data_IF_837896059058
#
_entry.id   IF_837896059058
#
_cell.length_a   1.000
_cell.length_b   1.000
_cell.length_c   1.000
_cell.angle_alpha   90.00
_cell.angle_beta   90.00
_cell.angle_gamma   90.00
#
_symmetry.space_group_name_H-M   'P 1'
#
loop_
_entity.id
_entity.type
_entity.pdbx_description
1 polymer ?
#
# COMPACT_ATOMS: atom_id res chain seq x y z
N UNK A 1 -0.12 29.75 -3.30
CA UNK A 1 -0.55 28.39 -3.73
C UNK A 1 0.40 27.01 -3.31
N UNK A 2 0.52 26.66 -2.35
CA UNK A 2 1.15 25.57 -2.40
C UNK A 2 1.74 24.79 -3.63
N UNK A 3 2.84 24.57 -4.06
CA UNK A 3 2.98 23.87 -5.63
C UNK A 3 2.92 22.92 -5.52
N UNK A 4 1.85 22.51 -6.56
CA UNK A 4 1.60 21.49 -7.04
C UNK A 4 2.71 20.64 -7.49
N UNK A 5 3.62 19.85 -6.98
CA UNK A 5 4.60 18.69 -7.93
C UNK A 5 3.65 17.75 -8.72
N UNK A 6 3.06 18.24 -9.53
CA UNK A 6 2.16 17.30 -10.47
C UNK A 6 3.16 16.64 -11.62
N UNK A 7 3.96 15.79 -11.78
CA UNK A 7 5.00 15.39 -12.88
C UNK A 7 4.36 14.66 -13.75
N UNK A 8 3.52 13.12 -13.48
CA UNK A 8 2.57 12.83 -14.48
C UNK A 8 1.51 12.25 -13.68
N UNK A 9 0.29 11.73 -14.46
CA UNK A 9 -0.78 11.14 -14.45
C UNK A 9 -0.35 9.39 -14.29
N UNK A 10 -1.23 8.80 -14.07
CA UNK A 10 -0.85 7.28 -14.29
C UNK A 10 -2.26 6.53 -15.00
N UNK A 11 -1.89 5.70 -15.40
CA UNK A 11 -3.32 4.48 -15.74
C UNK A 11 -2.38 3.54 -15.60
N UNK A 12 -3.66 2.42 -15.03
CA UNK A 12 -3.39 1.34 -14.56
C UNK A 12 -3.91 -0.09 -15.52
N UNK A 13 -3.16 -0.80 -15.91
CA UNK A 13 -3.54 -1.66 -17.33
C UNK A 13 -3.16 -3.00 -16.57
N UNK A 14 -3.32 -4.13 -17.75
CA UNK A 14 -3.30 -4.85 -17.80
C UNK A 14 -1.65 -5.50 -19.16
N UNK A 15 -0.60 -6.34 -18.25
CA UNK A 15 0.82 -5.96 -19.36
C UNK A 15 0.30 -6.17 -20.89
N UNK A 16 -0.85 -6.91 -21.33
CA UNK A 16 -1.09 -7.67 -22.16
C UNK A 16 -1.71 -6.05 -23.66
N UNK A 17 -2.38 -5.07 -22.79
CA UNK A 17 -3.24 -4.25 -23.46
C UNK A 17 -2.06 -3.50 -23.70
N UNK A 18 -0.85 -3.64 -23.43
CA UNK A 18 0.69 -2.40 -23.85
C UNK A 18 0.85 -2.26 -25.04
N UNK A 19 0.73 -3.17 -25.78
CA UNK A 19 1.08 -2.95 -27.47
C UNK A 19 0.19 -2.36 -28.05
N UNK A 20 -1.52 -2.23 -27.68
CA UNK A 20 -2.32 -1.94 -28.41
C UNK A 20 -2.32 -0.36 -28.11
N UNK A 21 -2.22 -0.07 -26.26
CA UNK A 21 -2.31 1.15 -25.71
C UNK A 21 -1.39 2.05 -26.66
N UNK A 22 0.39 0.97 -26.73
CA UNK A 22 1.18 2.03 -27.51
C UNK A 22 1.13 2.07 -28.92
N UNK A 23 0.28 1.76 -29.54
CA UNK A 23 0.01 2.01 -30.88
C UNK A 23 -1.35 2.89 -31.49
N UNK A 24 -2.36 2.58 -30.31
CA UNK A 24 -3.73 3.41 -30.69
C UNK A 24 -3.49 4.56 -29.54
N UNK A 25 -3.30 4.31 -28.85
CA UNK A 25 -3.54 5.14 -27.38
C UNK A 25 -4.44 4.69 -25.86
N UNK A 26 -4.61 5.29 -25.05
CA UNK A 26 -5.22 4.90 -24.07
C UNK A 26 -6.84 5.69 -24.46
N UNK A 27 -7.53 4.25 -24.86
CA UNK A 27 -8.82 4.68 -25.18
C UNK A 27 -10.25 4.79 -23.77
N UNK A 28 -11.07 5.26 -23.63
CA UNK A 28 -12.14 5.25 -22.84
C UNK A 28 -12.76 3.62 -23.61
N UNK A 29 -14.01 3.53 -22.57
CA UNK A 29 -14.79 2.32 -21.99
C UNK A 29 -15.57 2.05 -23.40
N UNK A 30 -16.18 3.32 -23.76
CA UNK A 30 -17.25 3.78 -25.03
C UNK A 30 -16.12 3.25 -26.50
N UNK A 31 -15.17 3.77 -26.33
CA UNK A 31 -14.40 3.63 -27.79
C UNK A 31 -13.65 2.33 -27.63
N UNK A 32 -13.52 1.80 -26.89
CA UNK A 32 -13.02 0.26 -26.81
C UNK A 32 -14.09 -0.82 -27.56
N UNK A 33 -15.04 -0.75 -27.17
CA UNK A 33 -16.67 -1.02 -27.69
C UNK A 33 -16.90 -0.52 -29.18
N UNK A 34 -16.88 0.67 -29.21
CA UNK A 34 -17.27 1.13 -30.80
C UNK A 34 -16.25 0.45 -31.72
N UNK A 35 -14.53 0.24 -31.05
CA UNK A 35 -13.73 -0.28 -31.93
C UNK A 35 -13.51 -2.20 -31.81
N UNK A 36 -14.51 -2.34 -31.29
CA UNK A 36 -14.59 -4.13 -31.19
C UNK A 36 -13.11 -4.56 -30.58
N UNK A 37 -12.86 -4.07 -29.85
CA UNK A 37 -10.99 -4.46 -28.85
C UNK A 37 -11.95 -5.22 -27.79
N UNK A 38 -11.32 -6.51 -27.52
CA UNK A 38 -11.41 -7.20 -26.64
C UNK A 38 -9.71 -6.85 -25.18
N UNK A 39 -9.69 -5.90 -24.97
CA UNK A 39 -8.52 -5.31 -23.82
C UNK A 39 -8.47 -6.95 -22.55
N UNK A 40 -7.31 -7.00 -22.14
CA UNK A 40 -7.39 -7.61 -20.81
C UNK A 40 -7.82 -7.03 -19.58
N UNK A 41 -9.04 -7.52 -18.95
CA UNK A 41 -9.70 -6.77 -17.79
C UNK A 41 -8.94 -6.65 -16.26
N UNK A 42 -8.67 -5.67 -15.81
CA UNK A 42 -8.35 -5.50 -14.39
C UNK A 42 -9.09 -5.73 -13.70
N UNK A 43 -10.72 -4.76 -13.60
CA UNK A 43 -11.55 -4.92 -12.87
C UNK A 43 -12.54 -5.66 -12.58
N UNK A 44 -13.04 -5.48 -11.86
CA UNK A 44 -14.54 -6.23 -11.58
C UNK A 44 -15.75 -5.79 -12.20
N UNK A 45 -17.19 -6.10 -12.92
CA UNK A 45 -18.20 -5.81 -13.51
C UNK A 45 -18.78 -4.94 -12.56
N UNK A 46 -18.63 -5.06 -11.06
CA UNK A 46 -19.55 -4.15 -10.67
C UNK A 46 -18.97 -2.80 -10.55
N UNK A 47 -17.40 -2.94 -10.76
CA UNK A 47 -16.75 -1.16 -10.50
C UNK A 47 -17.29 -0.70 -11.96
N UNK A 48 -17.07 -1.17 -13.15
CA UNK A 48 -17.57 -0.95 -14.35
C UNK A 48 -19.05 -0.94 -14.34
N UNK A 49 -20.13 -1.50 -13.52
CA UNK A 49 -21.18 -1.05 -14.13
C UNK A 49 -21.34 0.22 -13.68
N UNK A 50 -21.02 1.09 -12.13
CA UNK A 50 -21.33 2.08 -11.22
C UNK A 50 -20.89 2.89 -12.45
N UNK A 51 -19.30 3.23 -13.13
CA UNK A 51 -19.17 3.93 -13.95
C UNK A 51 -20.18 4.16 -15.17
N UNK A 52 -20.53 2.83 -15.57
CA UNK A 52 -21.64 3.56 -17.18
C UNK A 52 -22.77 4.37 -16.18
N UNK A 53 -23.21 3.98 -14.55
CA UNK A 53 -24.01 4.81 -14.49
C UNK A 53 -24.11 6.25 -13.99
N UNK A 54 -22.89 6.47 -14.01
CA UNK A 54 -22.54 7.45 -13.30
C UNK A 54 -22.50 8.83 -14.38
N UNK A 55 -23.25 9.94 -14.43
CA UNK A 55 -22.25 11.12 -15.61
C UNK A 55 -22.06 12.15 -14.75
N UNK A 56 -20.71 12.90 -16.05
CA UNK A 56 -20.12 13.49 -15.69
C UNK A 56 -21.11 15.26 -15.72
N UNK A 57 -20.62 16.40 -15.34
CA UNK A 57 -21.60 17.62 -15.53
C UNK A 57 -22.00 17.90 -16.56
N UNK A 58 -21.27 17.71 -18.00
CA UNK A 58 -21.31 17.43 -19.62
C UNK A 58 -22.78 16.11 -20.04
N UNK A 59 -23.09 15.80 -19.43
CA UNK A 59 -24.14 14.86 -19.16
C UNK A 59 -23.83 13.73 -19.89
N UNK A 60 -22.41 13.34 -20.11
CA UNK A 60 -21.85 12.09 -20.90
C UNK A 60 -21.37 11.79 -19.49
N UNK A 61 -21.56 9.96 -20.11
CA UNK A 61 -21.00 9.07 -19.18
C UNK A 61 -19.65 8.89 -18.19
N UNK A 62 -19.13 8.36 -17.21
CA UNK A 62 -17.78 8.03 -17.16
C UNK A 62 -17.17 7.40 -17.91
N UNK A 63 -17.99 6.36 -18.35
CA UNK A 63 -17.56 5.28 -19.82
C UNK A 63 -17.18 6.11 -21.00
N UNK A 64 -17.43 7.60 -21.53
CA UNK A 64 -16.79 7.98 -22.68
C UNK A 64 -15.68 8.19 -22.04
N UNK A 65 -14.73 8.10 -20.89
CA UNK A 65 -13.81 9.30 -20.20
C UNK A 65 -12.56 7.98 -20.07
N UNK A 66 -11.36 7.95 -20.46
CA UNK A 66 -9.86 7.52 -20.18
C UNK A 66 -10.00 8.33 -18.97
N UNK A 67 -9.87 7.21 -17.60
CA UNK A 67 -9.33 8.11 -16.38
C UNK A 67 -7.76 7.48 -15.83
N UNK A 68 -7.59 8.63 -15.14
CA UNK A 68 -5.87 8.61 -15.02
C UNK A 68 -5.99 8.68 -13.36
N UNK A 69 -5.20 8.43 -12.66
CA UNK A 69 -4.51 8.69 -11.52
C UNK A 69 -3.28 9.84 -10.92
N UNK A 70 -3.83 10.84 -9.98
CA UNK A 70 -2.84 11.51 -9.79
C UNK A 70 -1.75 10.28 -8.44
N UNK A 71 -2.22 9.40 -8.01
CA UNK A 71 -1.63 8.71 -7.34
C UNK A 71 -1.82 7.07 -7.63
N UNK A 72 -0.81 6.45 -8.28
CA UNK A 72 -1.48 5.33 -8.74
C UNK A 72 -1.05 3.79 -7.59
N UNK A 73 -0.52 4.52 -6.45
CA UNK A 73 -0.31 3.68 -5.16
C UNK A 73 -1.74 3.71 -4.66
N UNK A 74 -2.98 3.22 -4.81
CA UNK A 74 -4.24 3.55 -3.89
C UNK A 74 -5.04 2.57 -3.55
N UNK A 75 -6.30 2.86 -3.34
CA UNK A 75 -7.50 1.37 -2.91
C UNK A 75 -8.04 0.98 -4.33
N UNK A 76 -7.71 1.47 -5.47
CA UNK A 76 -8.11 0.90 -6.74
C UNK A 76 -6.39 -0.64 -6.80
N UNK A 77 -5.74 -0.09 -7.07
CA UNK A 77 -4.11 -0.58 -7.15
C UNK A 77 -4.12 -1.66 -6.48
N UNK A 78 -4.43 -1.58 -5.26
CA UNK A 78 -4.47 -2.67 -4.21
C UNK A 78 -5.46 -3.68 -4.18
N UNK A 79 -6.81 -3.67 -4.78
CA UNK A 79 -7.43 -4.32 -5.32
C UNK A 79 -6.99 -5.10 -6.40
N UNK A 80 -6.58 -4.41 -7.38
CA UNK A 80 -6.42 -5.67 -8.63
C UNK A 80 -4.83 -6.11 -8.51
N UNK A 81 -4.25 -5.84 -7.72
CA UNK A 81 -2.98 -6.44 -6.91
C UNK A 81 -3.49 -8.27 -6.67
N UNK A 82 -4.11 -7.63 -5.84
CA UNK A 82 -4.65 -9.50 -5.08
C UNK A 82 -5.73 -10.24 -6.13
N UNK A 83 -6.39 -9.46 -7.00
CA UNK A 83 -7.36 -10.03 -7.84
C UNK A 83 -6.53 -10.80 -8.95
N UNK A 84 -5.59 -9.85 -9.76
CA UNK A 84 -4.50 -10.78 -10.37
C UNK A 84 -3.17 -10.60 -10.49
N UNK A 85 -2.74 -10.83 -8.94
CA UNK A 85 -1.16 -10.30 -8.75
C UNK A 85 -0.44 -9.02 -9.85
N UNK A 86 0.71 -8.72 -8.98
CA UNK A 86 1.53 -7.67 -9.48
C UNK A 86 2.20 -7.78 -10.80
N UNK A 87 2.70 -8.93 -11.02
CA UNK A 87 3.33 -9.26 -12.53
C UNK A 87 2.62 -9.38 -13.58
N UNK A 88 0.97 -9.21 -13.72
CA UNK A 88 0.27 -9.43 -15.06
C UNK A 88 -0.04 -7.82 -14.88
N UNK A 89 0.29 -6.57 -14.30
CA UNK A 89 0.12 -5.43 -14.83
C UNK A 89 0.97 -4.33 -14.95
N UNK A 90 0.52 -3.33 -15.38
CA UNK A 90 1.66 -2.30 -15.49
C UNK A 90 0.88 -0.89 -15.37
N UNK A 91 1.80 0.44 -14.61
CA UNK A 91 1.16 2.04 -14.74
C UNK A 91 2.28 2.26 -15.59
N UNK A 92 1.07 2.69 -16.32
CA UNK A 92 1.65 3.90 -17.44
C UNK A 92 1.60 5.24 -17.03
N UNK A 93 2.86 6.05 -17.36
CA UNK A 93 2.49 7.28 -16.76
C UNK A 93 2.74 8.24 -18.44
N UNK A 94 1.33 9.46 -18.08
CA UNK A 94 0.70 9.87 -18.73
C UNK A 94 1.29 11.74 -18.68
N UNK A 95 2.15 12.54 -19.75
CA UNK A 95 2.52 13.95 -19.70
C UNK A 95 1.28 14.70 -18.68
N UNK A 96 1.18 15.55 -17.74
CA UNK A 96 0.68 16.19 -17.45
C UNK A 96 -0.32 17.33 -17.93
N UNK A 97 0.76 17.22 -19.48
CA UNK A 97 0.23 18.26 -20.44
C UNK A 97 -1.46 17.74 -21.09
N UNK A 98 -1.39 16.86 -20.64
CA UNK A 98 -2.98 16.76 -20.77
C UNK A 98 -4.13 16.82 -19.80
N UNK A 99 -4.14 17.51 -19.11
CA UNK A 99 -4.78 18.20 -17.96
C UNK A 99 -5.08 19.66 -18.72
N UNK A 100 -4.65 20.27 -20.21
CA UNK A 100 -4.98 21.02 -21.29
C UNK A 100 -5.60 20.70 -22.43
N UNK A 101 -6.02 19.42 -22.08
CA UNK A 101 -6.85 18.52 -23.48
C UNK A 101 -8.15 19.42 -23.22
N UNK A 102 -9.03 19.20 -23.92
CA UNK A 102 -10.33 20.02 -24.08
C UNK A 102 -11.32 18.92 -23.58
N UNK A 103 -12.32 19.28 -22.31
CA UNK A 103 -13.49 18.64 -21.78
C UNK A 103 -12.73 17.72 -20.72
N UNK A 104 -11.55 17.78 -20.37
CA UNK A 104 -10.72 17.10 -19.53
C UNK A 104 -11.88 17.49 -17.92
N UNK A 105 -11.82 16.70 -16.91
CA UNK A 105 -12.41 16.71 -15.78
C UNK A 105 -11.42 16.46 -14.58
N UNK A 106 -11.13 16.96 -13.98
CA UNK A 106 -10.57 16.80 -12.51
C UNK A 106 -12.15 16.26 -11.42
N UNK A 107 -11.34 15.07 -10.55
CA UNK A 107 -12.20 14.81 -9.37
C UNK A 107 -11.92 14.84 -8.22
N UNK A 108 -12.24 15.22 -6.98
CA UNK A 108 -11.70 15.23 -5.83
C UNK A 108 -11.54 14.37 -4.92
N UNK A 109 -11.80 13.16 -5.75
CA UNK A 109 -11.87 11.83 -5.08
C UNK A 109 -12.32 10.38 -6.62
N UNK A 110 -12.47 9.29 -6.16
CA UNK A 110 -13.22 8.17 -6.93
C UNK A 110 -13.78 8.66 -7.33
N UNK A 111 -14.28 8.77 -8.68
CA UNK A 111 -15.35 9.55 -10.17
C UNK A 111 -16.49 9.03 -9.90
N UNK A 112 -17.00 7.63 -9.64
CA UNK A 112 -17.64 6.34 -9.31
C UNK A 112 -18.24 6.32 -7.92
N UNK A 113 -17.61 7.40 -6.95
CA UNK A 113 -18.03 7.01 -6.00
C UNK A 113 -19.10 8.90 -5.84
N UNK A 114 -20.38 8.81 -4.69
CA UNK A 114 -21.34 9.46 -5.09
C UNK A 114 -21.18 10.79 -4.35
N UNK A 115 -20.35 11.45 -3.29
CA UNK A 115 -20.04 12.48 -2.85
C UNK A 115 -18.56 13.22 -3.54
N UNK A 116 -18.12 12.23 -4.72
CA UNK A 116 -17.41 12.77 -5.56
C UNK A 116 -17.46 13.87 -6.30
N UNK A 117 -16.92 15.49 -6.70
CA UNK A 117 -17.18 16.53 -7.24
C UNK A 117 -16.31 16.39 -8.38
N UNK A 118 -16.72 16.90 -9.85
CA UNK A 118 -15.99 16.95 -10.54
C UNK A 118 -15.59 18.81 -11.03
N UNK A 119 -14.62 18.89 -11.07
CA UNK A 119 -13.60 20.48 -11.30
C UNK A 119 -13.26 20.71 -12.89
N UNK A 120 -13.63 21.92 -13.63
CA UNK A 120 -12.54 22.03 -14.94
C UNK A 120 -11.28 22.42 -14.04
N UNK A 121 -10.34 22.10 -15.34
CA UNK A 121 -9.11 21.70 -14.76
C UNK A 121 -8.58 23.31 -13.63
N UNK A 122 -8.43 24.36 -14.28
CA UNK A 122 -8.65 25.14 -13.42
C UNK A 122 -8.76 25.22 -11.70
N UNK A 123 -10.10 25.12 -11.79
CA UNK A 123 -10.89 24.86 -9.96
C UNK A 123 -10.18 23.49 -9.44
N UNK A 124 -9.93 22.23 -10.21
CA UNK A 124 -9.76 21.27 -9.85
C UNK A 124 -7.96 21.74 -9.64
N UNK A 125 -7.14 22.15 -9.98
CA UNK A 125 -5.88 22.30 -9.64
C UNK A 125 -6.03 22.92 -8.15
N UNK A 126 -6.76 23.95 -7.98
CA UNK A 126 -6.81 24.64 -6.76
C UNK A 126 -7.52 23.33 -5.74
N UNK A 127 -8.24 23.06 -6.03
CA UNK A 127 -8.91 21.54 -5.24
C UNK A 127 -7.87 20.69 -4.58
N UNK A 128 -7.09 20.13 -5.72
CA UNK A 128 -5.83 19.84 -5.72
C UNK A 128 -5.14 20.05 -4.59
N UNK A 129 -4.70 21.34 -5.03
CA UNK A 129 -3.51 22.10 -3.78
C UNK A 129 -4.23 21.85 -2.34
N UNK A 130 -4.96 21.65 -1.97
CA UNK A 130 -6.25 21.54 -0.49
C UNK A 130 -5.72 20.15 0.06
N UNK A 131 -6.09 19.28 -1.26
CA UNK A 131 -5.95 17.57 -0.80
C UNK A 131 -4.42 16.99 -0.73
N UNK A 132 -3.49 17.53 -1.60
CA UNK A 132 -2.43 17.32 -2.15
C UNK A 132 -1.75 16.45 -1.24
N UNK A 133 -1.79 16.60 0.15
CA UNK A 133 -0.99 16.07 1.33
C UNK A 133 -1.65 14.24 1.64
N UNK A 134 -3.27 13.99 1.03
CA UNK A 134 -3.53 13.32 1.08
C UNK A 134 -3.56 12.21 0.07
N UNK A 135 -3.54 12.84 -1.05
CA UNK A 135 -3.03 12.19 -2.44
C UNK A 135 -1.83 11.57 -2.40
N UNK A 136 -0.70 12.24 -1.84
CA UNK A 136 0.67 11.55 -1.84
C UNK A 136 0.68 11.01 -0.55
N UNK A 137 -0.30 10.74 0.45
CA UNK A 137 -0.18 9.78 1.22
C UNK A 137 -0.28 8.16 1.10
N UNK A 138 1.18 7.17 1.67
CA UNK A 138 1.10 5.91 1.68
C UNK A 138 -0.18 5.09 2.29
N UNK A 139 -0.88 6.02 3.25
CA UNK A 139 -2.20 4.51 3.44
C UNK A 139 -2.98 5.95 3.89
N UNK A 140 -4.71 5.33 3.98
CA UNK A 140 -6.26 5.56 3.66
C UNK A 140 -6.40 4.99 4.53
N UNK A 141 -7.76 5.69 5.29
CA UNK A 141 -9.02 5.18 5.53
C UNK A 141 -10.01 5.49 5.53
N UNK A 142 -11.23 4.88 5.99
CA UNK A 142 -12.59 4.67 5.07
C UNK A 142 -13.10 6.09 5.81
N UNK A 143 -13.05 6.41 7.19
CA UNK A 143 -13.79 7.08 8.29
C UNK A 143 -13.30 8.79 8.11
N UNK A 144 -12.04 9.09 7.43
CA UNK A 144 -11.78 10.38 7.50
C UNK A 144 -11.89 10.64 5.33
N UNK A 145 -12.45 10.10 5.22
CA UNK A 145 -12.90 9.69 3.89
C UNK A 145 -11.29 9.85 2.24
N UNK A 146 -10.02 9.72 2.99
CA UNK A 146 -9.34 9.97 2.52
C UNK A 146 -8.89 8.40 1.64
N UNK A 147 -9.43 7.35 1.89
CA UNK A 147 -9.64 6.21 0.62
C UNK A 147 -10.44 6.65 -0.71
N UNK A 148 -11.37 7.66 -0.23
CA UNK A 148 -12.02 8.04 -1.33
C UNK A 148 -11.05 8.87 -2.49
N UNK A 149 -10.68 9.93 -1.45
CA UNK A 149 -10.04 11.38 -1.92
C UNK A 149 -8.37 10.96 -2.63
N UNK A 150 -7.78 9.66 -2.31
CA UNK A 150 -6.61 9.12 -2.63
C UNK A 150 -6.28 8.86 -4.06
N UNK A 151 -7.97 7.94 -4.55
CA UNK A 151 -8.52 7.70 -5.85
C UNK A 151 -8.47 9.11 -6.66
N UNK A 152 -8.16 10.84 -6.58
CA UNK A 152 -8.76 11.84 -7.28
C UNK A 152 -7.93 11.17 -8.66
N UNK A 153 -9.21 11.54 -9.85
CA UNK A 153 -9.28 11.33 -10.91
C UNK A 153 -8.87 12.28 -11.97
N UNK A 154 -8.48 12.00 -13.17
CA UNK A 154 -8.01 12.87 -14.14
C UNK A 154 -8.63 12.15 -15.38
N UNK A 155 -10.09 12.86 -15.85
CA UNK A 155 -10.88 12.07 -16.98
C UNK A 155 -10.76 13.22 -18.37
N UNK A 156 -10.20 11.72 -19.26
CA UNK A 156 -10.06 12.77 -20.37
C UNK A 156 -10.90 11.89 -21.54
N UNK A 157 -11.77 13.00 -22.36
CA UNK A 157 -12.47 12.42 -22.78
C UNK A 157 -12.16 11.62 -24.15
N UNK A 158 -13.14 10.39 -24.69
CA UNK A 158 -12.72 9.72 -25.60
C UNK A 158 -11.42 8.73 -25.54
N UNK A 159 -10.31 9.08 -25.73
CA UNK A 159 -8.68 9.00 -25.67
C UNK A 159 -7.77 9.82 -25.73
N UNK A 160 -7.11 8.69 -25.14
CA UNK A 160 -5.38 10.05 -25.02
C UNK A 160 -4.26 9.03 -25.75
N UNK A 161 -3.97 10.18 -26.69
CA UNK A 161 -2.96 9.49 -27.51
C UNK A 161 -1.37 9.36 -27.20
N UNK A 162 -1.12 8.30 -28.22
CA UNK A 162 0.01 7.68 -27.61
C UNK A 162 1.32 8.92 -27.46
N UNK A 163 1.28 10.26 -28.31
CA UNK A 163 2.10 10.82 -27.45
C UNK A 163 2.47 11.68 -26.08
N UNK A 164 1.30 11.54 -25.42
CA UNK A 164 1.53 11.80 -24.03
C UNK A 164 2.03 10.13 -23.28
N UNK A 165 2.11 9.38 -23.51
CA UNK A 165 2.77 8.01 -22.82
C UNK A 165 4.32 7.91 -22.69
N UNK A 166 4.89 8.47 -21.27
CA UNK A 166 6.05 9.36 -21.28
C UNK A 166 6.88 7.45 -20.56
N UNK A 167 6.34 6.97 -19.86
CA UNK A 167 6.85 5.80 -19.25
C UNK A 167 6.03 4.42 -19.01
N UNK A 168 6.67 3.00 -18.75
CA UNK A 168 5.62 2.03 -17.94
C UNK A 168 6.77 1.58 -16.94
N UNK A 169 5.79 2.00 -15.69
CA UNK A 169 6.26 1.29 -14.40
C UNK A 169 5.81 -0.52 -14.42
N UNK A 170 6.29 -1.29 -13.88
CA UNK A 170 6.01 -3.11 -13.50
C UNK A 170 6.54 -3.33 -11.71
N UNK A 171 6.10 -4.25 -11.89
CA UNK A 171 5.93 -4.76 -10.36
C UNK A 171 7.91 -5.27 -9.94
N UNK A 172 8.36 -5.77 -10.85
CA UNK A 172 9.69 -6.20 -10.70
C UNK A 172 10.48 -6.44 -11.79
N UNK A 173 11.90 -7.00 -11.72
CA UNK A 173 13.20 -6.67 -12.76
C UNK A 173 12.59 -8.35 -13.79
N UNK A 174 12.21 -9.37 -13.59
CA UNK A 174 11.57 -10.26 -14.39
C UNK A 174 10.34 -9.47 -14.95
N UNK A 175 9.52 -9.09 -15.04
CA UNK A 175 7.95 -8.42 -15.42
C UNK A 175 8.67 -7.25 -16.52
N UNK A 176 9.56 -6.31 -15.75
CA UNK A 176 10.50 -5.45 -16.63
C UNK A 176 11.09 -5.65 -18.50
N UNK A 177 12.11 -7.27 -17.84
CA UNK A 177 12.36 -7.81 -19.20
C UNK A 177 10.78 -8.55 -20.03
N UNK A 178 10.62 -9.23 -19.28
CA UNK A 178 8.73 -9.79 -20.46
C UNK A 178 8.00 -8.13 -21.37
N UNK A 179 8.24 -7.35 -20.44
CA UNK A 179 7.63 -6.17 -20.97
C UNK A 179 8.65 -5.47 -22.14
N UNK A 180 9.67 -5.12 -21.86
CA UNK A 180 10.85 -4.72 -22.70
C UNK A 180 10.18 -5.36 -23.87
N UNK A 181 10.36 -6.67 -24.10
CA UNK A 181 10.69 -7.76 -25.01
C UNK A 181 9.12 -7.46 -25.90
N UNK A 182 8.16 -7.41 -25.15
CA UNK A 182 6.52 -7.10 -25.84
C UNK A 182 6.32 -5.92 -26.04
N UNK A 183 7.70 -4.70 -26.03
CA UNK A 183 7.04 -3.03 -26.35
C UNK A 183 7.88 -3.09 -27.78
N UNK A 184 9.03 -3.64 -27.77
CA UNK A 184 10.08 -4.00 -28.56
C UNK A 184 10.82 -2.99 -29.11
N UNK A 185 11.09 -2.02 -29.93
CA UNK A 185 11.67 -1.00 -30.29
C UNK A 185 11.29 0.28 -30.26
N UNK A 186 10.52 0.49 -29.39
CA UNK A 186 9.57 1.05 -28.72
C UNK A 186 10.46 2.01 -28.29
N UNK A 187 10.61 3.28 -28.12
CA UNK A 187 11.25 4.29 -27.55
C UNK A 187 10.54 4.75 -26.24
N UNK A 188 10.17 3.74 -25.42
CA UNK A 188 9.99 3.78 -24.25
C UNK A 188 10.19 2.91 -23.28
N UNK A 189 10.67 3.85 -21.91
CA UNK A 189 11.61 3.17 -20.90
C UNK A 189 10.00 2.53 -19.97
N UNK A 190 10.80 1.15 -19.59
CA UNK A 190 9.96 0.18 -18.64
C UNK A 190 11.10 0.45 -17.79
N UNK A 191 10.25 0.50 -16.22
CA UNK A 191 10.67 0.39 -15.07
C UNK A 191 10.06 -0.45 -13.88
N UNK A 192 11.01 -0.93 -13.24
CA UNK A 192 10.70 -1.54 -12.05
C UNK A 192 10.30 -1.03 -10.98
N UNK A 193 9.34 -0.99 -10.32
CA UNK A 193 9.34 0.08 -9.14
C UNK A 193 8.24 -0.63 -8.23
N UNK A 194 8.60 -1.65 -7.20
CA UNK A 194 7.67 -1.96 -6.75
C UNK A 194 6.68 -1.92 -5.79
N UNK A 195 7.07 -0.72 -5.12
CA UNK A 195 6.01 0.46 -4.11
C UNK A 195 4.95 0.36 -4.67
N UNK A 196 4.53 0.96 -5.92
CA UNK A 196 3.85 0.87 -6.79
C UNK A 196 2.51 0.30 -7.04
N UNK A 197 3.13 -1.11 -6.53
CA UNK A 197 2.64 -2.89 -6.71
C UNK A 197 2.37 -3.22 -5.38
N UNK A 198 2.41 -2.66 -4.41
CA UNK A 198 2.37 -2.92 -2.98
C UNK A 198 3.37 -3.97 -2.56
N UNK A 199 4.90 -4.09 -3.22
CA UNK A 199 5.31 -4.88 -3.24
C UNK A 199 6.56 -4.24 -2.40
N UNK A 200 7.53 -4.96 -1.35
CA UNK A 200 8.60 -4.63 -1.05
C UNK A 200 9.41 -4.36 -1.66
N UNK A 201 10.17 -3.46 -1.29
CA UNK A 201 12.26 -2.98 -2.21
C UNK A 201 12.96 -4.26 -2.29
N UNK A 202 13.07 -4.92 -0.83
CA UNK A 202 13.35 -6.33 -1.22
C UNK A 202 12.77 -6.93 0.07
N UNK A 203 13.15 -8.53 0.06
CA UNK A 203 13.04 -9.07 0.76
C UNK A 203 14.27 -10.44 0.67
N UNK A 204 14.78 -10.89 1.84
CA UNK A 204 15.94 -11.31 1.68
C UNK A 204 15.48 -12.67 2.89
N UNK A 205 15.36 -14.07 2.53
CA UNK A 205 15.34 -15.38 3.28
C UNK A 205 16.28 -15.90 4.40
N UNK A 206 16.06 -15.56 5.99
CA UNK A 206 16.95 -16.12 6.89
C UNK A 206 16.27 -17.16 8.03
N UNK A 207 17.12 -17.95 7.36
CA UNK A 207 17.40 -19.28 7.80
C UNK A 207 15.78 -20.22 7.58
N UNK A 208 15.04 -20.86 7.92
CA UNK A 208 13.77 -21.61 7.46
C UNK A 208 12.49 -20.99 7.17
N UNK A 209 12.15 -19.69 8.44
CA UNK A 209 10.84 -19.04 8.82
C UNK A 209 10.79 -17.97 8.79
N UNK A 210 12.28 -17.06 8.55
CA UNK A 210 12.29 -15.61 8.54
C UNK A 210 12.37 -15.11 7.32
N UNK A 211 11.75 -13.81 6.67
CA UNK A 211 12.45 -12.93 5.84
C UNK A 211 12.48 -11.36 6.61
N UNK A 212 13.39 -11.14 6.02
CA UNK A 212 13.90 -9.65 6.22
C UNK A 212 13.37 -8.68 5.07
N UNK A 213 12.91 -8.13 5.48
CA UNK A 213 12.25 -6.88 4.26
C UNK A 213 12.27 -5.70 4.26
N UNK A 214 13.00 -5.10 3.12
CA UNK A 214 12.67 -3.53 3.21
C UNK A 214 10.96 -2.90 2.67
N UNK A 215 10.58 -2.53 3.66
CA UNK A 215 8.72 -2.27 2.68
C UNK A 215 7.82 -1.70 3.97
N UNK A 216 6.53 -2.10 3.38
CA UNK A 216 6.06 -1.37 3.75
C UNK A 216 4.62 -2.78 5.21
N UNK A 217 4.98 -2.87 6.35
CA UNK A 217 4.50 -3.66 7.21
C UNK A 217 2.93 -3.43 6.91
N UNK A 218 2.51 -2.64 6.72
CA UNK A 218 0.38 -2.50 6.71
C UNK A 218 0.10 -3.45 5.67
N UNK A 219 0.88 -3.32 4.38
CA UNK A 219 0.53 -4.26 3.80
C UNK A 219 1.31 -5.56 3.62
N UNK A 220 1.87 -6.12 4.78
CA UNK A 220 2.03 -7.66 4.88
C UNK A 220 0.92 -8.48 4.72
N UNK A 221 1.33 -9.50 3.56
CA UNK A 221 0.29 -10.47 3.27
C UNK A 221 -0.15 -11.27 4.87
N UNK A 222 0.38 -11.35 6.21
CA UNK A 222 0.75 -12.38 7.23
C UNK A 222 -0.15 -11.86 8.09
N UNK A 223 -0.59 -12.96 8.60
CA UNK A 223 -1.88 -12.85 9.70
C UNK A 223 -2.07 -11.42 10.53
N UNK A 224 -0.67 -11.42 11.29
CA UNK A 224 -0.54 -10.90 12.64
C UNK A 224 0.35 -10.06 12.61
N UNK A 225 0.10 -8.83 12.39
CA UNK A 225 0.72 -7.03 12.58
C UNK A 225 1.32 -7.15 14.18
N UNK A 226 2.74 -6.89 14.19
CA UNK A 226 3.10 -6.09 15.56
C UNK A 226 3.36 -4.94 15.73
N UNK A 227 2.70 -4.04 16.04
CA UNK A 227 2.45 -2.19 16.71
C UNK A 227 3.64 -2.44 17.80
N UNK A 228 4.47 -1.71 17.41
CA UNK A 228 5.40 -0.79 18.49
C UNK A 228 4.63 -0.10 19.18
N UNK A 229 4.44 -0.12 20.94
CA UNK A 229 3.47 0.92 21.15
C UNK A 229 4.34 1.10 22.91
N UNK A 230 4.14 1.82 23.62
CA UNK A 230 4.49 2.22 24.98
C UNK A 230 3.46 1.92 26.03
N UNK A 231 3.04 1.60 27.32
CA UNK A 231 2.59 1.42 28.58
C UNK A 231 1.64 2.55 28.81
N UNK A 232 1.74 3.58 27.98
CA UNK A 232 1.10 4.92 28.58
C UNK A 232 -0.12 5.16 28.00
N UNK A 233 -0.52 4.16 26.89
CA UNK A 233 -1.94 4.44 26.07
C UNK A 233 -1.73 5.37 24.65
N UNK A 234 -0.58 5.95 24.54
CA UNK A 234 -0.25 7.04 23.45
C UNK A 234 0.13 6.23 22.16
N UNK A 235 -0.79 6.89 21.12
CA UNK A 235 0.04 6.62 19.49
C UNK A 235 0.25 7.78 18.81
N UNK A 236 1.72 8.42 19.41
CA UNK A 236 1.70 9.68 18.74
C UNK A 236 2.65 10.09 17.49
N UNK A 237 3.68 9.20 17.05
CA UNK A 237 4.37 9.18 15.88
C UNK A 237 4.81 8.05 15.41
N UNK A 238 5.72 7.79 14.35
CA UNK A 238 5.84 6.67 13.60
C UNK A 238 4.70 5.47 13.55
N UNK A 239 5.60 4.48 13.71
CA UNK A 239 4.68 3.04 13.11
C UNK A 239 2.74 3.25 14.03
N UNK A 240 3.47 3.72 15.31
CA UNK A 240 2.04 3.64 16.47
C UNK A 240 1.15 5.12 15.69
N UNK A 241 1.73 5.87 15.48
CA UNK A 241 0.68 6.94 14.50
C UNK A 241 0.16 6.72 13.70
N UNK A 242 0.54 5.85 12.70
CA UNK A 242 -0.12 5.38 11.51
C UNK A 242 -0.91 4.56 12.00
N UNK A 243 -1.11 3.29 13.01
CA UNK A 243 -1.61 2.27 13.18
C UNK A 243 -3.17 3.13 14.04
N UNK A 244 -3.39 4.02 14.47
CA UNK A 244 -4.35 4.70 15.34
C UNK A 244 -5.05 5.56 14.08
N UNK A 245 -4.40 5.79 13.15
CA UNK A 245 -5.68 6.68 12.00
C UNK A 245 -5.84 5.95 11.01
N UNK A 246 -4.79 4.77 11.09
CA UNK A 246 -5.37 3.82 10.05
C UNK A 246 -6.82 2.75 10.34
N UNK A 247 -6.46 2.53 12.03
CA UNK A 247 -7.02 1.34 12.43
C UNK A 247 -7.84 2.15 13.43
N UNK A 248 -8.59 3.10 13.80
CA UNK A 248 -8.96 3.50 15.23
C UNK A 248 -9.59 2.47 16.02
N UNK A 249 -9.92 1.46 16.00
CA UNK A 249 -10.48 0.19 16.72
C UNK A 249 -9.10 -0.42 17.68
N UNK A 250 -8.19 -0.52 16.92
CA UNK A 250 -7.10 -0.91 17.74
C UNK A 250 -6.54 0.03 18.75
N UNK A 251 -6.66 1.43 18.50
CA UNK A 251 -6.34 2.19 19.21
C UNK A 251 -6.63 2.35 20.48
N UNK A 252 -8.68 2.31 20.37
CA UNK A 252 -9.48 1.60 21.43
C UNK A 252 -9.32 0.63 22.01
N UNK A 253 -8.92 -0.50 21.53
CA UNK A 253 -8.29 -1.62 22.13
C UNK A 253 -7.13 -1.52 22.71
N UNK A 254 -5.78 -0.91 22.27
CA UNK A 254 -4.58 -0.86 22.83
C UNK A 254 -4.97 0.79 24.31
N UNK A 255 -5.41 1.55 24.22
CA UNK A 255 -6.14 2.07 25.14
C UNK A 255 -6.60 1.32 26.65
N UNK A 256 -7.53 0.70 26.11
CA UNK A 256 -7.94 -0.29 26.99
C UNK A 256 -6.90 -1.50 28.13
N UNK A 257 -6.38 -2.03 26.66
CA UNK A 257 -5.26 -3.02 27.29
C UNK A 257 -4.08 -2.08 28.45
N UNK A 258 -4.01 -1.01 28.12
CA UNK A 258 -3.26 -0.28 29.29
C UNK A 258 -3.67 0.25 30.01
N UNK A 259 -4.84 0.30 29.89
CA UNK A 259 -5.77 0.98 32.05
C UNK A 259 -5.63 -0.08 32.61
N UNK A 260 -6.16 -1.47 31.33
CA UNK A 260 -6.28 -2.65 32.65
C UNK A 260 -4.97 -3.23 33.01
N UNK A 261 -3.98 -2.72 32.37
CA UNK A 261 -2.48 -4.08 32.55
C UNK A 261 -2.23 -5.18 31.96
N UNK A 262 -3.21 -4.92 31.30
CA UNK A 262 -2.97 -6.81 30.13
C UNK A 262 -1.89 -6.65 29.31
N UNK A 263 -1.28 -5.18 28.85
CA UNK A 263 0.14 -5.25 28.37
C UNK A 263 1.09 -4.87 29.20
N UNK A 264 2.34 -5.30 29.18
CA UNK A 264 3.57 -5.36 29.93
C UNK A 264 4.43 -4.96 29.44
N UNK A 265 5.71 -4.52 30.01
CA UNK A 265 6.92 -4.74 29.24
C UNK A 265 7.56 -5.79 28.43
N UNK A 266 7.13 -6.67 29.21
CA UNK A 266 7.14 -8.17 28.54
C UNK A 266 6.49 -8.96 27.93
N UNK A 267 5.04 -8.27 28.36
CA UNK A 267 3.65 -8.99 27.99
C UNK A 267 2.77 -8.18 27.09
N UNK A 268 2.86 -8.71 25.53
CA UNK A 268 2.46 -8.06 24.44
C UNK A 268 0.71 -8.48 24.64
N UNK A 269 -0.07 -7.68 24.06
CA UNK A 269 -1.18 -7.73 24.17
C UNK A 269 -1.83 -8.47 22.43
N UNK A 270 -2.40 -8.99 22.11
CA UNK A 270 -3.03 -9.79 21.18
C UNK A 270 -4.57 -8.88 21.05
N UNK A 271 -4.65 -8.63 19.94
CA UNK A 271 -6.52 -7.66 19.52
C UNK A 271 -6.44 -8.74 18.64
N UNK A 272 -7.58 -9.64 18.35
CA UNK A 272 -8.19 -10.84 17.56
C UNK A 272 -9.23 -9.63 16.88
N UNK A 273 -9.04 -9.34 15.72
CA UNK A 273 -9.97 -8.19 15.02
C UNK A 273 -10.97 -8.99 14.49
N UNK A 274 -12.09 -8.76 13.89
CA UNK A 274 -13.06 -9.48 12.85
C UNK A 274 -13.41 -9.46 11.94
N UNK A 275 -12.90 -7.77 11.51
CA UNK A 275 -12.83 -7.22 10.12
C UNK A 275 -11.82 -7.39 9.14
N UNK A 276 -12.22 -7.30 7.80
CA UNK A 276 -11.15 -7.89 6.80
C UNK A 276 -10.46 -6.86 6.76
N UNK A 277 -9.10 -6.68 6.98
CA UNK A 277 -8.47 -5.58 6.48
C UNK A 277 -8.51 -5.13 4.96
N UNK A 278 -7.99 -6.36 4.40
CA UNK A 278 -7.88 -6.01 2.71
C UNK A 278 -9.23 -5.82 1.86
N UNK A 279 -10.17 -5.42 2.72
CA UNK A 279 -11.39 -4.83 2.42
C UNK A 279 -11.40 -3.12 2.65
N UNK A 280 -10.82 -2.49 3.74
CA UNK A 280 -10.44 -1.26 4.32
C UNK A 280 -9.57 -0.68 3.60
N UNK A 281 -8.52 -1.99 2.52
CA UNK A 281 -7.63 -1.38 2.05
C UNK A 281 -8.10 -1.35 0.37
N UNK A 282 -9.06 -2.16 -0.06
CA UNK A 282 -9.30 -1.80 -1.37
C UNK A 282 -10.11 -1.07 -1.90
N UNK A 283 -10.30 -1.03 -3.07
CA UNK A 283 -11.76 0.00 -3.77
C UNK A 283 -12.98 -0.91 -3.36
N UNK A 284 -14.16 -0.39 -3.40
CA UNK A 284 -15.57 -1.14 -3.31
C UNK A 284 -15.46 -1.95 -4.30
N UNK A 285 -16.91 -2.89 -4.49
CA UNK A 285 -17.07 -4.02 -4.95
C UNK A 285 -17.06 -5.32 -4.01
N UNK A 286 -17.12 -6.87 -4.75
CA UNK A 286 -16.98 -8.02 -4.43
C UNK A 286 -16.03 -8.21 -3.25
N UNK A 287 -16.49 -8.78 -2.07
CA UNK A 287 -15.28 -9.21 -0.97
C UNK A 287 -14.14 -9.75 -1.66
N UNK A 288 -12.99 -9.35 -1.21
CA UNK A 288 -11.72 -10.12 -1.50
C UNK A 288 -11.41 -11.27 -0.77
N UNK A 289 -11.72 -12.49 -1.33
CA UNK A 289 -11.13 -13.68 -1.05
C UNK A 289 -9.64 -13.96 -1.05
N UNK A 290 -9.42 -13.64 0.62
CA UNK A 290 -7.48 -13.77 0.65
C UNK A 290 -7.89 -14.30 1.70
N UNK A 291 -6.50 -15.59 1.38
CA UNK A 291 -6.14 -16.37 2.77
C UNK A 291 -5.62 -15.12 4.03
N UNK A 292 -6.08 -15.16 4.66
CA UNK A 292 -6.05 -14.56 6.32
C UNK A 292 -6.20 -12.75 5.62
N UNK A 293 -7.43 -12.22 5.51
CA UNK A 293 -8.17 -11.00 5.06
C UNK A 293 -8.45 -10.64 6.85
N UNK A 294 -8.92 -11.54 7.92
CA UNK A 294 -8.59 -11.15 9.00
C UNK A 294 -7.33 -10.88 9.46
N UNK A 295 -7.11 -9.82 9.84
CA UNK A 295 -5.20 -9.28 10.62
C UNK A 295 -5.40 -9.10 11.94
N UNK A 296 -5.08 -9.63 12.88
CA UNK A 296 -4.85 -9.24 14.10
C UNK A 296 -3.48 -8.91 14.51
N UNK A 297 -3.62 -8.05 15.35
CA UNK A 297 -2.86 -6.85 15.87
C UNK A 297 -2.13 -7.13 17.29
N UNK A 298 -0.54 -7.93 17.58
CA UNK A 298 0.22 -7.97 18.79
C UNK A 298 0.47 -6.43 19.02
N UNK A 299 0.03 -5.81 19.87
CA UNK A 299 0.33 -4.49 20.69
C UNK A 299 1.80 -5.07 21.53
N UNK A 300 2.68 -4.53 20.82
CA UNK A 300 4.16 -4.77 21.65
C UNK A 300 5.16 -3.59 22.17
N UNK A 301 4.88 -3.70 23.61
CA UNK A 301 5.57 -2.78 24.26
C UNK A 301 7.04 -2.50 24.08
N UNK A 302 7.73 -1.61 23.50
CA UNK A 302 8.97 -1.17 22.93
C UNK A 302 9.60 -0.13 23.94
N UNK A 303 8.80 0.59 24.71
CA UNK A 303 8.78 1.88 25.42
C UNK A 303 7.96 1.66 27.06
N UNK A 304 8.05 2.25 27.87
CA UNK A 304 7.11 2.16 29.30
C UNK A 304 6.85 3.71 29.01
N UNK A 305 7.43 4.66 28.85
CA UNK A 305 6.57 6.17 28.76
C UNK A 305 7.18 6.63 27.04
N UNK A 306 6.44 7.00 26.63
CA UNK A 306 6.71 7.52 25.26
C UNK A 306 8.32 8.51 25.10
N UNK A 307 7.99 9.28 26.23
CA UNK A 307 9.65 10.24 25.62
C UNK A 307 10.85 9.31 26.10
N UNK A 308 10.59 7.97 26.89
CA UNK A 308 12.12 7.58 26.65
C UNK A 308 12.28 6.89 25.92
N UNK A 309 13.76 6.27 25.61
CA UNK A 309 14.66 5.07 24.99
C UNK A 309 13.95 3.65 24.99
N UNK A 310 14.26 2.93 24.23
CA UNK A 310 13.82 1.54 24.01
C UNK A 310 14.77 0.87 24.84
N UNK A 311 14.28 -0.60 25.35
CA UNK A 311 15.59 -1.27 26.23
C UNK A 311 15.59 -2.67 25.91
N UNK A 312 16.71 -3.37 25.62
CA UNK A 312 16.85 -4.90 25.10
C UNK A 312 16.30 -5.65 25.85
N UNK A 313 15.95 -5.05 27.23
CA UNK A 313 15.30 -6.51 28.05
C UNK A 313 13.85 -6.79 27.94
N UNK A 314 13.45 -4.97 27.50
CA UNK A 314 11.74 -5.24 27.35
C UNK A 314 11.78 -5.93 25.79
N UNK A 315 12.45 -5.78 25.24
CA UNK A 315 12.42 -6.15 23.63
C UNK A 315 12.34 -7.87 23.80
N UNK A 316 13.55 -8.63 24.61
CA UNK A 316 13.78 -10.20 24.58
C UNK A 316 12.56 -10.52 25.53
N UNK A 317 11.97 -10.10 26.45
CA UNK A 317 11.13 -10.56 27.52
C UNK A 317 9.93 -10.52 26.51
N UNK A 318 9.10 -9.63 25.73
CA UNK A 318 8.18 -9.57 24.70
C UNK A 318 8.35 -10.59 23.24
N UNK A 319 9.64 -10.78 23.03
CA UNK A 319 10.12 -11.97 22.24
C UNK A 319 9.97 -13.19 23.08
N UNK A 320 10.15 -13.29 23.75
CA UNK A 320 10.37 -14.63 24.80
C UNK A 320 8.31 -14.98 24.93
N UNK A 321 7.80 -13.73 25.47
CA UNK A 321 6.25 -14.61 25.26
C UNK A 321 5.64 -14.82 24.08
N UNK A 322 6.16 -13.92 22.70
CA UNK A 322 5.82 -14.81 21.56
C UNK A 322 6.48 -16.12 21.38
N UNK A 323 7.15 -16.41 21.92
CA UNK A 323 7.63 -17.60 21.54
C UNK A 323 7.57 -18.46 22.48
N UNK A 324 6.88 -18.39 23.64
CA UNK A 324 5.75 -19.32 24.23
C UNK A 324 4.37 -19.57 24.26
N UNK A 325 4.28 -18.42 23.65
CA UNK A 325 2.62 -18.08 23.82
C UNK A 325 2.07 -18.29 22.11
N UNK A 326 2.77 -17.99 21.14
CA UNK A 326 2.37 -17.80 19.55
C UNK A 326 1.51 -19.03 19.07
N UNK A 327 1.28 -20.31 19.62
CA UNK A 327 0.72 -21.43 19.44
C UNK A 327 -0.44 -21.29 20.52
N UNK A 328 -0.28 -21.01 21.87
CA UNK A 328 -1.46 -20.81 22.34
C UNK A 328 -2.73 -19.62 22.17
N UNK A 329 -1.93 -18.66 21.20
CA UNK A 329 -3.00 -17.61 20.79
C UNK A 329 -3.64 -17.88 19.67
N UNK A 330 -3.43 -18.73 18.90
CA UNK A 330 -3.48 -19.22 16.84
C UNK A 330 -2.58 -18.48 16.27
N UNK A 331 -1.36 -17.89 16.71
CA UNK A 331 -0.92 -17.23 15.94
C UNK A 331 -0.16 -17.61 14.50
N UNK A 332 -0.38 -17.89 13.43
CA UNK A 332 -0.11 -18.45 12.37
C UNK A 332 0.87 -17.68 11.76
N UNK A 333 0.98 -16.59 11.49
CA UNK A 333 2.71 -15.73 11.17
C UNK A 333 2.05 -14.49 11.40
N UNK A 334 3.76 -14.17 11.64
CA UNK A 334 4.11 -12.68 12.45
C UNK A 334 4.73 -11.84 11.21
N UNK A 335 4.25 -10.23 11.44
CA UNK A 335 4.66 -9.30 10.74
C UNK A 335 5.52 -8.35 11.46
N UNK A 336 6.44 -8.28 11.91
CA UNK A 336 7.42 -7.74 12.84
C UNK A 336 7.99 -6.38 12.78
N UNK A 337 8.06 -5.14 13.42
CA UNK A 337 8.99 -3.91 12.97
C UNK A 337 10.37 -3.99 13.33
N UNK A 338 11.37 -3.56 12.69
CA UNK A 338 12.78 -3.53 13.51
C UNK A 338 12.37 -3.05 15.25
N UNK A 339 12.32 -3.61 16.29
CA UNK A 339 11.62 -3.15 17.43
C UNK A 339 12.70 -2.23 18.20
N UNK A 340 12.39 -0.65 18.28
CA UNK A 340 12.75 0.26 19.35
C UNK A 340 13.99 0.25 18.07
N UNK A 341 14.22 0.37 17.19
CA UNK A 341 15.36 0.90 16.28
C UNK A 341 15.59 1.77 15.75
N UNK A 342 13.90 2.70 15.52
CA UNK A 342 13.57 3.86 15.43
C UNK A 342 13.76 4.97 16.47
N UNK A 343 12.37 5.38 16.64
CA UNK A 343 12.22 6.18 17.73
C UNK A 343 12.59 6.11 18.68
N UNK A 344 12.92 4.83 19.23
CA UNK A 344 13.29 3.94 20.72
C UNK A 344 14.95 3.88 20.55
N UNK A 345 15.33 4.67 19.47
CA UNK A 345 16.66 4.93 19.82
C UNK A 345 17.81 3.34 19.90
N UNK A 346 17.53 1.93 19.61
CA UNK A 346 18.18 0.94 19.99
C UNK A 346 19.09 0.63 18.53
N UNK A 347 20.16 -0.11 18.32
CA UNK A 347 20.87 -0.44 17.05
C UNK A 347 20.26 -1.71 16.48
N UNK A 348 20.22 -1.77 15.17
CA UNK A 348 19.81 -2.52 14.71
C UNK A 348 20.65 -3.88 14.76
N UNK A 349 21.81 -3.78 14.51
CA UNK A 349 23.25 -4.54 14.76
C UNK A 349 22.76 -5.50 15.97
N UNK A 350 22.58 -5.11 17.58
CA UNK A 350 21.88 -5.94 18.45
C UNK A 350 20.23 -6.20 18.40
N UNK A 351 19.27 -5.71 17.82
CA UNK A 351 17.88 -6.04 18.06
C UNK A 351 17.90 -6.79 17.04
N UNK A 352 18.56 -7.10 15.72
CA UNK A 352 18.17 -7.89 14.34
C UNK A 352 18.56 -9.46 15.24
N UNK A 353 19.93 -9.81 15.63
CA UNK A 353 20.63 -10.94 15.96
C UNK A 353 19.60 -11.84 17.38
N UNK A 354 19.34 -10.84 17.83
CA UNK A 354 18.40 -10.26 19.04
C UNK A 354 16.53 -11.36 18.74
N UNK A 355 16.25 -10.54 17.64
CA UNK A 355 15.08 -10.48 17.56
C UNK A 355 15.17 -11.89 16.50
N UNK A 356 16.09 -12.34 15.88
CA UNK A 356 16.19 -14.07 15.16
C UNK A 356 16.46 -15.18 16.11
N UNK A 357 17.23 -14.88 17.32
CA UNK A 357 17.42 -15.91 18.15
C UNK A 357 16.06 -16.41 18.77
N UNK A 358 15.12 -15.82 19.18
CA UNK A 358 13.74 -16.23 19.80
C UNK A 358 12.57 -16.46 18.51
N UNK A 359 12.69 -15.95 17.21
CA UNK A 359 12.15 -16.39 16.50
C UNK A 359 12.45 -16.95 14.92
N UNK A 360 13.26 -17.58 14.94
CA UNK A 360 13.88 -18.55 14.34
C UNK A 360 13.62 -20.04 14.74
N UNK A 361 13.13 -20.83 13.99
CA UNK A 361 12.81 -22.13 14.04
C UNK A 361 11.38 -22.35 14.88
N UNK A 362 10.63 -21.22 15.01
CA UNK A 362 9.48 -21.55 16.04
C UNK A 362 8.26 -22.06 15.18
N UNK A 363 8.41 -22.34 13.99
CA UNK A 363 7.78 -23.01 12.70
C UNK A 363 6.29 -22.58 12.40
N UNK A 364 6.30 -21.15 12.11
CA UNK A 364 5.74 -20.28 11.48
C UNK A 364 6.08 -19.01 10.89
N UNK A 365 5.74 -18.46 9.85
CA UNK A 365 6.46 -17.55 9.09
C UNK A 365 6.19 -16.23 9.62
N UNK A 366 7.28 -15.79 9.98
CA UNK A 366 7.96 -14.22 10.43
C UNK A 366 8.60 -13.54 9.40
N UNK A 367 7.83 -12.41 9.07
CA UNK A 367 8.38 -11.01 8.44
C UNK A 367 9.05 -10.41 9.10
N UNK A 368 10.13 -9.77 9.15
CA UNK A 368 10.56 -8.90 10.21
C UNK A 368 11.05 -7.40 9.16
N UNK A 369 10.48 -6.09 9.21
CA UNK A 369 10.60 -5.06 8.76
C UNK A 369 11.69 -4.24 9.09
N UNK A 370 12.52 -3.72 8.23
CA UNK A 370 13.61 -3.05 8.73
C UNK A 370 12.82 -1.59 8.73
N UNK A 371 13.93 -0.45 9.68
CA UNK A 371 13.50 0.96 10.08
C UNK A 371 13.45 1.31 8.44
N UNK A 372 12.42 2.43 8.25
CA UNK A 372 12.41 3.35 7.13
C UNK A 372 12.99 4.18 7.49
N UNK A 373 13.48 5.07 8.94
CA UNK A 373 14.29 6.04 8.86
C UNK A 373 15.98 6.23 8.88
N UNK A 374 16.71 4.88 8.89
CA UNK A 374 17.90 4.50 8.41
C UNK A 374 18.35 3.37 6.95
N UNK A 375 19.14 3.53 6.79
CA UNK A 375 19.65 2.49 5.69
C UNK A 375 20.35 1.73 6.75
N UNK A 376 20.50 0.25 6.33
CA UNK A 376 21.17 -0.60 7.58
C UNK A 376 22.46 -1.06 6.70
N UNK A 377 23.42 -1.32 7.21
CA UNK A 377 24.45 -1.71 6.31
C UNK A 377 24.57 -3.10 5.88
N UNK A 378 24.73 -3.68 4.87
CA UNK A 378 24.56 -5.40 4.24
C UNK A 378 24.97 -6.07 5.14
N UNK A 379 26.18 -5.73 5.62
CA UNK A 379 27.07 -6.86 6.77
C UNK A 379 25.78 -6.92 7.70
N UNK A 380 25.37 -6.56 8.51
CA UNK A 380 24.19 -6.64 9.86
C UNK A 380 22.94 -7.10 8.97
N UNK A 381 22.49 -7.65 7.83
CA UNK A 381 21.62 -8.01 7.18
C UNK A 381 21.51 -9.47 6.87
N UNK A 382 22.79 -9.83 6.79
CA UNK A 382 23.30 -11.29 6.22
C UNK A 382 22.31 -12.08 7.07
N UNK A 383 22.75 -13.34 6.54
CA UNK A 383 21.88 -14.78 7.65
C UNK A 383 23.20 -15.23 8.82
N UNK A 384 24.78 -14.79 8.55
CA UNK A 384 25.82 -14.61 9.16
C UNK A 384 26.07 -13.85 10.08
N UNK A 385 24.99 -12.77 10.55
CA UNK A 385 25.22 -11.63 11.25
C UNK A 385 23.75 -12.02 12.29
N UNK A 386 22.99 -12.40 11.39
CA UNK A 386 21.36 -12.42 12.12
C UNK A 386 21.02 -13.76 12.97
N UNK A 387 21.81 -14.53 12.28
CA UNK A 387 21.83 -16.44 13.02
C UNK A 387 23.39 -16.57 14.16
N UNK A 388 23.64 -15.60 14.68
CA UNK A 388 24.59 -15.52 15.13
C UNK A 388 23.74 -16.15 16.71
N UNK A 389 24.65 -17.66 17.20
CA UNK A 389 24.13 -18.68 18.35
C UNK A 389 24.66 -17.86 19.40
#
# INVERSE_FOLDING_TARGET
>A
MRNLDIKNLYYITHIDNLASILERGIFSHERIEEEGLQPAHIYNTDIVNRRRQKNTPDRKSLWSYANLYFQPRNPMMYRVVHEKGAKGLAVISVSKKILQAPGVFITDGNAANDPTQFYFPSDGLKMLGQQWKIIQNEWWNNLDGSKRKIMTECLVPNSISPEFINSIYVADEETRRSVSEKVGSRSISVIPEPKMFFQPNSRDKIGDNISVINGDMFFSTLQTLTISVNLQGVMGKGLASRAKYQFPDVYVAYQDACRSRRITEIKPYLYKREGSLDEELADFGADLITPNAVKWFLLFATKRKWRENSRLEDIEGGLDWVRRNFKKQDIQSLAMPALGCGLGGLDWKDVGPLMCKYLHGIGIPVAIYLPRERTIPQEYLTPSHLLIT
#
